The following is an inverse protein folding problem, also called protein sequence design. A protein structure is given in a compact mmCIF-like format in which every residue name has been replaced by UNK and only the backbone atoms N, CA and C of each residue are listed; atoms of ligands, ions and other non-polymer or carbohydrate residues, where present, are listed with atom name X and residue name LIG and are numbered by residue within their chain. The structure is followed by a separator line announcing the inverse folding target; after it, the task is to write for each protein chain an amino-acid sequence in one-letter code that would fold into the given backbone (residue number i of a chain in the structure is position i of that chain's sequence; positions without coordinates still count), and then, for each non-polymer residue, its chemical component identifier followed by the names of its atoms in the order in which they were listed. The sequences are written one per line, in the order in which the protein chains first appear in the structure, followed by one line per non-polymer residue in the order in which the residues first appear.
data_IF_039913441684
#
_entry.id   IF_039913441684
#
_cell.length_a   1.000
_cell.length_b   1.000
_cell.length_c   1.000
_cell.angle_alpha   90.00
_cell.angle_beta   90.00
_cell.angle_gamma   90.00
#
_symmetry.space_group_name_H-M   'P 1'
#
loop_
_entity.id
_entity.type
_entity.pdbx_description
1 polymer ?
#
# COMPACT_ATOMS: atom_id res chain seq x y z
N UNK A 1 27.30 27.94 5.35
CA UNK A 1 26.96 27.42 4.00
C UNK A 1 25.75 26.26 4.19
N UNK A 2 24.68 26.73 4.40
CA UNK A 2 24.07 25.98 4.87
C UNK A 2 22.75 25.92 3.97
N UNK A 3 22.47 24.54 3.90
CA UNK A 3 21.57 23.42 4.07
C UNK A 3 20.56 24.23 3.10
N UNK A 4 20.85 23.52 1.44
CA UNK A 4 19.71 23.73 0.41
C UNK A 4 19.35 22.28 0.12
N UNK A 5 18.84 21.35 1.01
CA UNK A 5 18.66 20.02 0.71
C UNK A 5 17.11 19.57 0.69
N UNK A 6 16.39 20.31 1.10
CA UNK A 6 14.78 20.16 1.16
C UNK A 6 13.75 20.39 0.34
N UNK A 7 13.82 20.68 -1.01
CA UNK A 7 12.62 21.36 -1.56
C UNK A 7 11.95 19.82 -2.44
N UNK A 8 12.95 18.61 -2.29
CA UNK A 8 12.25 17.40 -3.74
C UNK A 8 11.66 16.56 -2.59
N UNK A 9 11.66 16.13 -1.20
CA UNK A 9 11.35 14.98 -1.03
C UNK A 9 9.55 15.06 -1.11
N UNK A 10 8.75 15.59 -0.76
CA UNK A 10 7.14 15.18 -0.79
C UNK A 10 6.89 14.66 -2.87
N UNK A 11 7.85 15.48 -3.43
CA UNK A 11 7.63 15.38 -4.97
C UNK A 11 8.46 13.69 -5.46
N UNK A 12 9.16 13.73 -4.73
CA UNK A 12 9.56 12.25 -5.36
C UNK A 12 8.77 11.03 -4.61
N UNK A 13 8.63 11.73 -3.40
CA UNK A 13 7.49 10.18 -2.51
C UNK A 13 6.44 10.34 -3.66
N UNK A 14 5.82 11.18 -4.02
CA UNK A 14 4.80 11.36 -5.08
C UNK A 14 5.04 10.64 -5.86
N UNK A 15 6.09 10.70 -6.27
CA UNK A 15 6.74 10.28 -8.06
C UNK A 15 6.86 8.63 -7.37
N UNK A 16 7.39 7.81 -6.52
CA UNK A 16 7.38 6.42 -6.04
C UNK A 16 5.79 6.24 -5.78
N UNK A 17 4.90 6.74 -5.51
CA UNK A 17 3.44 6.46 -5.31
C UNK A 17 3.08 6.22 -6.45
N UNK A 18 3.01 6.75 -7.95
CA UNK A 18 3.09 6.61 -9.11
C UNK A 18 3.48 5.36 -9.82
N UNK A 19 4.64 5.53 -9.40
CA UNK A 19 5.10 4.51 -9.81
C UNK A 19 5.05 2.89 -9.21
N UNK A 20 5.25 3.05 -8.34
CA UNK A 20 4.54 1.72 -7.34
C UNK A 20 3.42 1.32 -7.88
N UNK A 21 2.15 1.87 -7.71
CA UNK A 21 0.72 1.47 -8.72
C UNK A 21 1.11 1.46 -10.57
N UNK A 22 2.15 2.39 -10.86
CA UNK A 22 1.98 1.85 -12.07
C UNK A 22 2.83 0.25 -12.67
N UNK A 23 3.80 0.17 -11.60
CA UNK A 23 4.07 -1.10 -11.53
C UNK A 23 3.00 -2.33 -10.90
N UNK A 24 2.52 -2.26 -10.41
CA UNK A 24 1.37 -3.18 -9.73
C UNK A 24 0.24 -3.76 -11.04
N UNK A 25 0.16 -2.00 -11.65
CA UNK A 25 -0.69 -2.21 -12.64
C UNK A 25 -0.73 -2.69 -14.16
N UNK A 26 0.93 -2.39 -13.97
CA UNK A 26 1.69 -2.85 -15.46
C UNK A 26 1.48 -3.82 -15.57
N UNK A 27 1.23 -5.20 -15.31
CA UNK A 27 0.87 -6.44 -16.02
C UNK A 27 -0.48 -6.95 -17.28
N UNK A 28 -1.34 -5.98 -16.13
CA UNK A 28 -3.28 -5.91 -17.26
C UNK A 28 -3.13 -4.72 -17.97
N UNK A 29 -2.00 -3.82 -18.03
CA UNK A 29 -1.92 -2.61 -19.42
C UNK A 29 -1.16 -3.01 -20.27
N UNK A 30 0.47 -3.97 -19.67
CA UNK A 30 1.19 -4.44 -20.82
C UNK A 30 0.88 -5.55 -21.06
N UNK A 31 0.16 -6.52 -20.57
CA UNK A 31 -0.41 -7.95 -21.21
C UNK A 31 0.34 -9.06 -21.01
N UNK A 32 0.90 -8.63 -19.99
CA UNK A 32 2.00 -9.49 -19.33
C UNK A 32 1.40 -10.79 -18.25
N UNK A 33 0.27 -10.65 -18.10
CA UNK A 33 -0.49 -11.41 -17.34
C UNK A 33 0.51 -13.05 -17.05
N UNK A 34 0.01 -13.68 -18.32
CA UNK A 34 0.53 -15.05 -19.01
C UNK A 34 2.19 -15.08 -18.23
N UNK A 35 2.84 -14.21 -18.28
CA UNK A 35 4.18 -14.35 -17.69
C UNK A 35 4.46 -14.68 -15.86
N UNK A 36 4.33 -15.34 -15.73
CA UNK A 36 4.20 -15.49 -14.21
C UNK A 36 5.41 -14.64 -13.37
N UNK A 37 6.87 -15.34 -14.11
CA UNK A 37 7.72 -14.00 -13.30
C UNK A 37 8.11 -12.91 -13.09
N UNK A 38 7.31 -12.19 -14.30
CA UNK A 38 7.14 -11.01 -14.78
C UNK A 38 6.13 -10.24 -13.80
N UNK A 39 4.86 -10.75 -14.04
CA UNK A 39 3.90 -10.78 -13.16
C UNK A 39 4.17 -10.59 -11.63
N UNK A 40 5.02 -11.61 -11.04
CA UNK A 40 5.04 -11.61 -9.53
C UNK A 40 6.20 -10.61 -9.09
N UNK A 41 6.79 -10.27 -9.89
CA UNK A 41 7.88 -9.20 -10.03
C UNK A 41 7.24 -7.93 -9.78
N UNK A 42 6.34 -7.62 -10.88
CA UNK A 42 6.12 -6.96 -11.12
C UNK A 42 4.98 -6.21 -9.44
N UNK A 43 4.11 -7.06 -9.17
CA UNK A 43 3.21 -7.43 -7.77
C UNK A 43 4.20 -6.83 -6.63
N UNK A 44 5.56 -7.77 -6.64
CA UNK A 44 5.81 -7.73 -5.20
C UNK A 44 7.02 -6.08 -5.41
N UNK A 45 7.70 -5.81 -5.99
CA UNK A 45 8.02 -4.20 -6.33
C UNK A 45 7.31 -3.23 -6.34
N UNK A 46 6.25 -3.59 -6.91
CA UNK A 46 5.21 -2.10 -7.06
C UNK A 46 4.48 -2.36 -5.78
N UNK A 47 4.52 -3.37 -5.03
CA UNK A 47 3.63 -2.98 -3.44
C UNK A 47 4.97 -2.45 -2.90
N UNK A 48 5.35 -2.77 -2.67
CA UNK A 48 6.95 -2.26 -1.64
C UNK A 48 6.99 -1.38 -2.10
N UNK A 49 7.45 -0.80 -3.26
CA UNK A 49 7.87 0.76 -3.53
C UNK A 49 6.56 1.81 -3.04
N UNK A 50 5.30 1.35 -3.56
CA UNK A 50 4.05 2.63 -3.39
C UNK A 50 3.95 2.62 -1.59
N UNK A 51 4.36 1.40 -1.22
CA UNK A 51 4.61 1.31 0.45
C UNK A 51 5.29 1.87 0.91
N UNK A 52 6.36 2.06 0.52
CA UNK A 52 7.53 3.02 1.38
C UNK A 52 7.43 4.23 0.72
N UNK A 53 6.93 4.25 0.00
CA UNK A 53 6.65 6.40 -0.99
C UNK A 53 5.47 7.00 0.40
N UNK A 54 4.30 5.90 0.67
CA UNK A 54 3.27 6.18 1.03
C UNK A 54 3.77 6.49 2.54
N UNK A 55 4.23 5.45 3.08
CA UNK A 55 4.98 5.64 4.55
C UNK A 55 6.18 6.93 4.56
N UNK A 56 6.68 7.40 3.79
CA UNK A 56 7.91 8.40 3.35
C UNK A 56 6.57 9.82 3.33
N UNK A 57 5.79 9.91 2.91
CA UNK A 57 4.44 10.70 2.65
C UNK A 57 3.91 11.14 4.39
N UNK A 58 3.52 9.88 4.90
CA UNK A 58 2.98 9.85 6.26
C UNK A 58 4.09 10.47 7.49
N UNK A 59 5.60 10.19 7.71
CA UNK A 59 6.11 10.76 8.75
C UNK A 59 5.72 10.67 9.77
N UNK A 60 6.91 9.18 10.54
CA UNK A 60 7.00 8.77 11.83
C UNK A 60 6.26 8.50 12.88
N UNK A 61 4.90 9.05 13.22
CA UNK A 61 4.77 8.92 13.97
C UNK A 61 3.06 7.34 13.93
N UNK A 62 2.97 7.02 13.28
CA UNK A 62 1.74 5.91 13.20
C UNK A 62 2.40 4.37 12.57
N UNK A 63 3.40 3.95 12.48
CA UNK A 63 3.86 2.93 11.48
C UNK A 63 2.92 1.85 11.75
N UNK A 64 2.31 1.67 13.28
CA UNK A 64 1.53 -0.07 13.33
C UNK A 64 0.49 0.17 12.20
N UNK A 65 -0.33 1.28 12.26
CA UNK A 65 -1.60 1.37 11.64
C UNK A 65 -1.38 1.52 10.45
N UNK A 66 -0.27 1.92 9.29
CA UNK A 66 0.24 1.86 8.29
C UNK A 66 0.03 0.73 8.10
N UNK A 67 1.18 -0.18 8.78
CA UNK A 67 1.52 -1.65 8.43
C UNK A 67 -0.11 -2.35 8.28
N UNK A 68 -1.01 -2.40 9.01
CA UNK A 68 -1.98 -3.06 9.29
C UNK A 68 -3.09 -2.40 7.83
N UNK A 69 -2.94 -1.15 7.31
CA UNK A 69 -3.34 -1.18 6.04
C UNK A 69 -3.08 -1.76 5.33
N UNK A 70 -1.86 -1.89 5.16
CA UNK A 70 -0.81 -2.65 4.16
C UNK A 70 -1.33 -4.03 3.40
N UNK A 71 -1.28 -4.68 5.32
CA UNK A 71 -1.56 -6.02 5.49
C UNK A 71 -2.94 -6.04 4.70
N UNK A 72 -3.99 -5.26 5.28
CA UNK A 72 -5.72 -5.75 4.89
C UNK A 72 -5.82 -5.53 3.32
N UNK A 73 -5.11 -4.48 2.99
CA UNK A 73 -5.04 -4.34 1.49
C UNK A 73 -4.54 -5.21 0.52
N UNK A 74 -3.36 -5.68 0.89
CA UNK A 74 -2.60 -6.88 0.53
C UNK A 74 -3.43 -8.78 0.52
N UNK A 75 -4.71 -8.43 2.10
CA UNK A 75 -5.47 -9.78 2.02
C UNK A 75 -6.15 -9.66 1.14
N UNK A 76 -7.05 -8.60 0.61
CA UNK A 76 -7.99 -8.26 -0.54
C UNK A 76 -7.67 -8.93 -1.57
N UNK A 77 -6.32 -8.61 -1.77
CA UNK A 77 -5.79 -8.37 -3.75
C UNK A 77 -5.18 -9.79 -3.77
N UNK A 78 -4.60 -10.83 -2.38
CA UNK A 78 -4.05 -12.46 -2.18
C UNK A 78 -4.65 -13.05 -3.08
N UNK A 79 -6.34 -12.79 -3.09
CA UNK A 79 -6.61 -14.06 -3.62
C UNK A 79 -6.66 -14.39 -5.25
N UNK A 80 -6.10 -13.05 -5.53
CA UNK A 80 -5.90 -12.75 -7.32
C UNK A 80 -4.80 -12.99 -7.65
N UNK A 81 -4.04 -12.45 -6.97
CA UNK A 81 -2.29 -12.51 -6.77
C UNK A 81 -2.06 -13.98 -6.79
N UNK A 82 -2.48 -14.60 -5.62
CA UNK A 82 -1.84 -15.99 -5.27
C UNK A 82 -2.15 -16.79 -6.33
N UNK A 83 -3.34 -16.68 -7.26
CA UNK A 83 -4.13 -17.82 -7.64
C UNK A 83 -5.44 -18.16 -6.85
N UNK A 84 -5.61 -18.00 -5.95
CA UNK A 84 -6.49 -19.16 -5.61
C UNK A 84 -7.99 -18.75 -4.99
N UNK A 85 -8.04 -17.71 -5.70
CA UNK A 85 -9.24 -17.10 -5.91
C UNK A 85 -10.65 -17.92 -6.23
N UNK A 86 -10.38 -19.33 -6.71
CA UNK A 86 -11.37 -20.00 -7.24
C UNK A 86 -11.76 -20.98 -5.94
N UNK A 87 -10.77 -21.20 -4.75
CA UNK A 87 -11.21 -21.46 -3.64
C UNK A 87 -12.42 -20.54 -2.96
N UNK A 88 -13.17 -20.96 -3.00
CA UNK A 88 -14.67 -19.81 -2.22
C UNK A 88 -14.00 -19.11 -0.79
N UNK A 89 -13.93 -20.33 -0.04
CA UNK A 89 -13.74 -20.31 1.23
C UNK A 89 -12.67 -19.26 2.15
N UNK A 90 -11.50 -19.83 0.93
CA UNK A 90 -10.30 -19.08 1.31
C UNK A 90 -10.35 -17.47 0.66
N UNK A 91 -11.00 -17.18 -0.43
CA UNK A 91 -10.94 -16.02 -1.51
C UNK A 91 -12.13 -15.38 -0.37
N UNK A 92 -13.19 -15.81 0.64
CA UNK A 92 -13.87 -15.00 1.10
C UNK A 92 -13.21 -14.49 2.34
N UNK A 93 -12.37 -15.52 2.74
CA UNK A 93 -11.49 -14.86 4.31
C UNK A 93 -10.87 -14.42 4.25
N UNK A 94 -10.00 -14.07 3.02
CA UNK A 94 -9.06 -13.09 2.99
C UNK A 94 -9.72 -11.73 2.64
N UNK A 95 -10.64 -11.65 1.43
CA UNK A 95 -10.91 -10.27 1.13
C UNK A 95 -11.93 -9.94 2.56
N UNK A 96 -13.24 -10.44 3.09
CA UNK A 96 -13.84 -9.91 4.47
C UNK A 96 -12.53 -9.14 5.22
N UNK A 97 -11.52 -10.57 6.11
CA UNK A 97 -10.52 -9.97 6.95
C UNK A 97 -9.48 -8.78 6.22
N UNK A 98 -9.51 -9.01 5.22
CA UNK A 98 -8.55 -8.16 4.93
C UNK A 98 -9.33 -6.20 4.30
N UNK A 99 -10.59 -6.45 4.19
CA UNK A 99 -11.65 -5.12 4.43
C UNK A 99 -11.37 -4.70 5.51
N UNK A 100 -11.92 -5.56 6.40
CA UNK A 100 -11.89 -5.05 8.26
C UNK A 100 -10.99 -4.46 8.91
N UNK A 101 -9.37 -5.04 8.22
CA UNK A 101 -7.87 -4.52 8.75
C UNK A 101 -7.79 -3.96 8.25
N UNK A 102 -8.15 -3.49 6.94
CA UNK A 102 -7.95 -1.91 6.25
C UNK A 102 -8.77 -0.90 6.70
N UNK A 103 -10.25 -1.07 6.81
CA UNK A 103 -11.13 0.06 7.38
C UNK A 103 -10.84 0.22 9.31
N UNK A 104 -10.34 -0.59 9.98
CA UNK A 104 -9.66 -0.28 11.56
C UNK A 104 -8.41 0.74 11.04
N UNK A 105 -7.54 0.08 10.30
CA UNK A 105 -6.57 0.97 10.13
C UNK A 105 -6.41 2.14 9.86
N UNK A 106 -7.34 2.51 8.29
CA UNK A 106 -7.95 3.86 7.92
C UNK A 106 -9.06 4.59 9.00
N UNK A 107 -9.30 4.09 10.18
CA UNK A 107 -9.98 4.69 11.06
C UNK A 107 -9.19 5.23 12.34
N UNK A 108 -8.04 4.27 12.34
CA UNK A 108 -7.37 4.57 13.51
C UNK A 108 -6.37 6.32 12.95
N UNK A 109 -5.80 5.72 11.56
CA UNK A 109 -5.37 6.73 11.07
C UNK A 109 -5.75 8.48 11.32
N UNK A 110 -7.73 8.42 10.55
CA UNK A 110 -8.10 9.27 10.55
C UNK A 110 -8.36 9.95 12.19
N UNK A 111 -9.00 9.24 12.84
CA UNK A 111 -8.67 9.63 14.47
C UNK A 111 -7.43 10.27 15.41
N UNK A 112 -6.58 9.67 15.10
CA UNK A 112 -5.30 9.79 15.39
C UNK A 112 -4.97 10.99 14.90
N UNK A 113 -5.12 11.73 13.16
CA UNK A 113 -4.89 12.56 12.82
C UNK A 113 -6.02 13.97 13.18
N UNK A 114 -7.28 13.51 13.27
CA UNK A 114 -8.04 14.33 13.90
C UNK A 114 -7.93 15.08 15.66
N UNK A 115 -6.81 14.72 16.74
CA UNK A 115 -6.96 15.01 17.98
C UNK A 115 -6.61 16.84 17.89
N UNK A 116 -7.20 17.99 17.74
CA UNK A 116 -7.25 19.45 18.38
C UNK A 116 -6.32 18.92 19.54
N UNK A 117 -4.70 20.20 19.69
CA UNK A 117 -4.11 20.34 20.80
C UNK A 117 -5.08 20.78 22.10
N UNK A 118 -5.65 20.92 22.24
CA UNK A 118 -6.81 21.97 23.23
C UNK A 118 -6.90 21.38 24.67
N UNK A 119 -5.84 20.56 24.72
CA UNK A 119 -6.23 20.28 26.26
C UNK A 119 -4.43 19.50 26.62
N UNK A 120 -3.58 20.32 26.47
CA UNK A 120 -2.44 20.67 27.21
C UNK A 120 -1.81 22.01 27.99
#
# INVERSE_FOLDING_TARGET
MAKSQSYNGPALDIINVIAGLGLLLSPWYLGYTGESYATWNAWVVGAVVALIALGALVAFSEYEEWVNLILGLWSIVAPWALGFSTVTGAMWAHVTGGVVIAVLAASNVWFNHNRPLSAA
#
